data_IF_140012694181
#
_entry.id   IF_140012694181
#
_cell.length_a   1.000
_cell.length_b   1.000
_cell.length_c   1.000
_cell.angle_alpha   90.00
_cell.angle_beta   90.00
_cell.angle_gamma   90.00
#
_symmetry.space_group_name_H-M   'P 1'
#
loop_
_entity.id
_entity.type
_entity.pdbx_description
1 polymer ?
#
# COMPACT_ATOMS: atom_id res chain seq x y z
N UNK A 1 41.17 20.39 -44.58
CA UNK A 1 40.63 18.56 -44.02
C UNK A 1 40.09 18.91 -42.70
N UNK A 2 40.70 19.95 -41.89
CA UNK A 2 40.33 20.13 -40.44
C UNK A 2 39.21 20.03 -39.77
N UNK A 3 38.09 21.41 -40.88
CA UNK A 3 37.00 21.46 -40.14
C UNK A 3 36.04 20.11 -40.38
N UNK A 4 36.36 19.34 -41.37
CA UNK A 4 34.97 18.36 -41.39
C UNK A 4 35.37 17.31 -39.81
N UNK A 5 36.08 17.02 -39.66
CA UNK A 5 36.51 16.09 -38.57
C UNK A 5 35.89 16.80 -37.09
N UNK A 6 35.98 17.93 -37.14
CA UNK A 6 35.43 18.84 -35.80
C UNK A 6 33.82 18.44 -35.65
N UNK A 7 33.41 18.85 -36.71
CA UNK A 7 31.53 18.69 -36.51
C UNK A 7 31.32 17.20 -36.36
N UNK A 8 32.24 16.22 -36.63
CA UNK A 8 31.55 14.83 -36.56
C UNK A 8 31.64 14.28 -35.45
N UNK A 9 32.71 14.63 -34.46
CA UNK A 9 32.86 14.84 -33.19
C UNK A 9 31.55 15.46 -32.13
N UNK A 10 31.58 16.61 -32.24
CA UNK A 10 30.37 17.12 -31.85
C UNK A 10 28.79 16.40 -31.88
N UNK A 11 28.22 15.90 -33.21
CA UNK A 11 27.53 15.74 -33.65
C UNK A 11 27.31 13.96 -32.79
N UNK A 12 28.53 13.60 -32.85
CA UNK A 12 28.56 12.36 -32.04
C UNK A 12 28.47 12.00 -30.37
N UNK A 13 28.62 13.62 -29.34
CA UNK A 13 28.52 14.10 -28.36
C UNK A 13 27.37 14.29 -27.81
N UNK A 14 26.68 14.70 -28.60
CA UNK A 14 25.15 15.27 -28.82
C UNK A 14 24.09 14.00 -28.95
N UNK A 15 24.44 13.30 -29.69
CA UNK A 15 23.50 11.87 -29.57
C UNK A 15 23.88 11.39 -28.32
N UNK A 16 25.07 10.88 -28.07
CA UNK A 16 25.46 10.43 -26.84
C UNK A 16 24.87 10.85 -25.32
N UNK A 17 24.71 11.70 -25.59
CA UNK A 17 24.07 13.00 -24.12
C UNK A 17 22.44 12.36 -24.28
N UNK A 18 21.64 12.26 -25.48
CA UNK A 18 20.63 12.52 -25.67
C UNK A 18 20.01 11.20 -25.02
N UNK A 19 20.56 9.75 -24.89
CA UNK A 19 20.61 8.36 -24.49
C UNK A 19 20.94 8.25 -23.09
N UNK A 20 21.27 8.96 -22.34
CA UNK A 20 21.72 8.83 -20.66
C UNK A 20 20.44 9.83 -19.62
N UNK A 21 19.61 10.75 -20.48
CA UNK A 21 18.56 11.14 -19.92
C UNK A 21 16.74 10.55 -19.71
N UNK A 22 16.90 9.41 -19.19
CA UNK A 22 15.62 8.52 -18.95
C UNK A 22 15.23 9.75 -17.38
N UNK A 23 14.56 10.92 -18.00
CA UNK A 23 14.08 11.37 -16.80
C UNK A 23 13.41 10.52 -16.07
N UNK A 24 13.27 10.55 -14.61
CA UNK A 24 12.62 9.93 -13.29
C UNK A 24 11.19 9.65 -14.01
N UNK A 25 10.46 8.76 -14.64
CA UNK A 25 9.53 8.50 -14.94
C UNK A 25 8.12 8.94 -13.98
N UNK A 26 7.65 9.78 -14.55
CA UNK A 26 6.44 10.43 -13.94
C UNK A 26 5.75 9.58 -12.87
N UNK A 27 5.55 10.18 -11.52
CA UNK A 27 4.59 9.27 -10.81
C UNK A 27 2.89 9.54 -10.78
N UNK A 28 2.32 8.73 -11.30
CA UNK A 28 0.55 8.99 -11.18
C UNK A 28 -0.09 8.76 -10.39
N UNK A 29 -0.41 9.35 -9.65
CA UNK A 29 -1.21 9.58 -8.38
C UNK A 29 -2.54 9.76 -8.67
N UNK A 30 -3.38 8.63 -8.38
CA UNK A 30 -4.99 8.47 -8.63
C UNK A 30 -5.80 7.39 -7.57
N UNK A 31 -6.94 8.02 -7.19
CA UNK A 31 -7.54 7.29 -5.69
C UNK A 31 -8.98 7.42 -6.64
N UNK A 32 -9.62 6.25 -5.42
CA UNK A 32 -10.95 5.93 -5.90
C UNK A 32 -11.69 5.02 -4.43
N UNK A 33 -12.94 4.06 -4.73
CA UNK A 33 -13.12 3.30 -4.23
C UNK A 33 -13.27 2.13 -4.53
N UNK A 34 -12.63 0.88 -4.30
CA UNK A 34 -13.24 -0.93 -4.59
C UNK A 34 -13.92 -1.34 -3.59
N UNK A 35 -15.27 -1.99 -4.30
CA UNK A 35 -16.38 -2.40 -3.65
C UNK A 35 -16.12 -4.08 -3.28
N UNK A 36 -16.37 -4.18 -2.03
CA UNK A 36 -15.39 -5.50 -1.37
C UNK A 36 -16.53 -6.63 -1.88
N UNK A 37 -16.94 -7.86 -1.74
CA UNK A 37 -17.77 -8.57 -2.01
C UNK A 37 -19.28 -8.55 -1.19
N UNK A 38 -19.38 -7.70 -0.39
CA UNK A 38 -20.65 -7.42 0.60
C UNK A 38 -21.25 -5.98 0.01
N UNK A 39 -20.43 -5.21 -1.16
CA UNK A 39 -20.97 -4.37 -1.31
C UNK A 39 -20.27 -3.16 -0.76
N UNK A 40 -19.28 -2.96 0.26
CA UNK A 40 -18.90 -1.89 1.21
C UNK A 40 -17.52 -1.28 0.37
N UNK A 41 -17.41 -0.21 0.26
CA UNK A 41 -16.80 0.90 -0.55
C UNK A 41 -15.30 0.80 -0.17
N UNK A 42 -14.45 0.35 0.00
CA UNK A 42 -13.40 1.23 0.55
C UNK A 42 -12.21 1.73 -0.21
N UNK A 43 -11.87 3.24 0.62
CA UNK A 43 -10.88 4.26 -0.28
C UNK A 43 -9.86 3.34 -0.20
N UNK A 44 -9.34 3.69 -1.76
CA UNK A 44 -7.80 3.52 -2.08
C UNK A 44 -7.34 4.56 -3.14
N UNK A 45 -5.59 4.50 -2.59
CA UNK A 45 -4.75 5.28 -3.29
C UNK A 45 -3.73 4.82 -3.90
N UNK A 46 -3.56 5.27 -4.99
CA UNK A 46 -2.27 4.63 -5.94
C UNK A 46 -1.18 5.51 -6.34
N UNK A 47 -0.01 5.38 -6.10
CA UNK A 47 1.21 5.39 -6.88
C UNK A 47 1.81 4.53 -7.76
N UNK A 48 2.13 4.88 -9.06
CA UNK A 48 2.66 3.94 -9.76
C UNK A 48 3.64 4.79 -11.02
N UNK A 49 4.37 4.20 -11.29
CA UNK A 49 5.04 4.98 -12.39
C UNK A 49 4.18 4.93 -13.58
N UNK A 50 4.37 6.10 -14.24
CA UNK A 50 3.77 6.96 -15.48
C UNK A 50 3.77 6.21 -16.83
N UNK A 51 3.28 5.50 -17.98
CA UNK A 51 3.45 4.93 -19.06
C UNK A 51 2.34 4.11 -19.03
N UNK A 52 2.66 3.14 -20.04
CA UNK A 52 1.48 1.63 -20.36
C UNK A 52 2.07 0.44 -19.84
N UNK A 53 3.28 0.45 -19.18
CA UNK A 53 3.98 -0.91 -18.27
C UNK A 53 3.01 -0.91 -17.48
N UNK A 54 2.73 -2.30 -17.36
CA UNK A 54 2.48 -3.30 -16.24
C UNK A 54 2.97 -3.40 -15.26
N UNK A 55 2.40 -3.20 -13.99
CA UNK A 55 3.32 -3.35 -12.72
C UNK A 55 2.59 -4.34 -11.40
N UNK A 56 4.19 -5.13 -10.67
CA UNK A 56 3.62 -5.47 -9.80
C UNK A 56 2.92 -4.51 -8.76
N UNK A 57 2.18 -5.32 -8.34
CA UNK A 57 1.47 -4.17 -7.35
C UNK A 57 1.71 -4.45 -5.32
N UNK A 58 2.17 -3.84 -4.80
CA UNK A 58 2.47 -3.94 -3.35
C UNK A 58 1.59 -2.99 -2.89
N UNK A 59 0.44 -3.62 -1.87
CA UNK A 59 -0.57 -3.07 -1.47
C UNK A 59 -0.10 -3.02 0.53
N UNK A 60 -0.52 -1.37 0.60
CA UNK A 60 -0.44 -1.09 2.29
C UNK A 60 -2.00 -1.45 2.52
N UNK A 61 -2.14 -2.24 3.57
CA UNK A 61 -3.99 -1.94 3.98
C UNK A 61 -4.45 -1.68 5.20
N UNK A 62 -4.55 -0.76 6.05
CA UNK A 62 -4.53 -0.02 7.70
C UNK A 62 -5.17 0.81 7.43
N UNK A 63 -5.65 1.67 8.92
CA UNK A 63 -6.71 2.77 9.05
C UNK A 63 -6.35 3.24 10.04
N UNK A 64 -5.20 3.85 9.74
CA UNK A 64 -4.41 4.49 10.58
C UNK A 64 -3.98 6.41 9.92
N UNK A 65 -4.99 6.72 8.36
CA UNK A 65 -4.95 7.52 7.96
C UNK A 65 -6.13 8.04 7.89
N UNK A 66 -6.61 8.97 7.55
CA UNK A 66 -7.77 9.65 6.61
C UNK A 66 -7.98 9.84 5.14
N UNK A 67 -8.21 8.51 4.60
CA UNK A 67 -7.54 8.18 3.47
C UNK A 67 -6.33 7.64 3.13
N UNK A 68 -6.16 6.06 3.11
CA UNK A 68 -4.96 5.03 2.97
C UNK A 68 -4.19 6.03 1.62
N UNK A 69 -3.08 6.76 2.00
CA UNK A 69 -1.61 6.96 1.37
C UNK A 69 -1.03 5.88 1.03
N UNK A 70 -0.78 5.50 -0.26
CA UNK A 70 0.02 4.37 -0.58
C UNK A 70 1.72 4.33 0.25
N UNK A 71 1.58 5.42 1.10
CA UNK A 71 3.24 5.29 1.99
C UNK A 71 2.77 5.72 3.14
N UNK A 72 1.57 5.29 3.17
CA UNK A 72 1.26 5.14 5.49
C UNK A 72 2.68 4.03 6.20
N UNK A 73 1.98 5.06 7.09
CA UNK A 73 3.12 3.60 8.32
C UNK A 73 4.14 3.26 7.73
N UNK A 74 5.22 3.96 7.94
CA UNK A 74 6.47 3.49 7.60
C UNK A 74 6.86 2.67 6.35
N UNK A 75 5.83 2.66 5.24
CA UNK A 75 6.02 2.41 3.91
C UNK A 75 6.36 3.52 3.02
N UNK A 76 6.42 4.65 3.54
CA UNK A 76 6.95 6.04 2.51
C UNK A 76 8.29 5.99 2.57
N UNK A 77 9.15 5.51 3.55
CA UNK A 77 10.18 4.79 3.48
C UNK A 77 11.05 4.48 2.41
N UNK A 78 10.39 3.33 1.86
CA UNK A 78 10.77 2.90 0.89
C UNK A 78 9.90 3.24 -0.23
N UNK A 79 9.10 4.03 -0.25
CA UNK A 79 7.69 4.22 -1.36
C UNK A 79 8.86 4.68 -2.35
N UNK A 80 9.86 5.76 -2.79
CA UNK A 80 10.59 6.71 -4.06
C UNK A 80 11.37 4.79 -4.28
N UNK A 81 11.69 4.36 -3.59
CA UNK A 81 12.84 3.30 -4.15
C UNK A 81 11.81 2.40 -4.81
N UNK A 82 10.86 1.87 -4.20
CA UNK A 82 10.12 1.05 -5.15
C UNK A 82 9.61 1.09 -6.45
N UNK A 83 8.90 2.78 -6.53
CA UNK A 83 8.42 3.10 -7.60
C UNK A 83 9.37 3.48 -8.70
N UNK A 84 10.50 3.72 -8.12
CA UNK A 84 11.65 3.93 -9.04
C UNK A 84 12.10 2.42 -9.61
N UNK A 85 11.53 1.09 -9.13
CA UNK A 85 11.99 -0.31 -9.42
C UNK A 85 10.81 -0.67 -9.94
N UNK A 86 9.87 0.08 -10.19
CA UNK A 86 8.84 -0.45 -11.34
C UNK A 86 7.30 -0.87 -10.26
N UNK A 87 7.56 -1.05 -9.24
CA UNK A 87 6.13 -1.01 -8.67
C UNK A 87 5.39 0.40 -8.50
N UNK A 88 3.74 -0.45 -8.56
CA UNK A 88 2.09 0.31 -8.26
C UNK A 88 2.53 0.33 -6.38
N UNK A 89 2.12 1.14 -5.95
CA UNK A 89 2.28 1.17 -4.56
C UNK A 89 0.27 1.14 -4.17
N UNK A 90 -0.46 0.75 -3.36
CA UNK A 90 -1.78 0.61 -3.55
C UNK A 90 -1.54 0.87 -1.82
N UNK A 91 -2.22 2.09 -1.26
CA UNK A 91 -2.81 1.89 0.29
C UNK A 91 -4.30 1.80 -0.12
N UNK A 92 -5.10 1.21 1.11
CA UNK A 92 -6.53 0.91 1.12
C UNK A 92 -6.71 1.20 2.58
N UNK A 93 -7.37 1.87 3.04
CA UNK A 93 -8.29 2.26 4.16
C UNK A 93 -9.14 0.95 4.52
N UNK A 94 -8.91 -0.02 5.73
CA UNK A 94 -9.73 -0.86 6.53
C UNK A 94 -11.23 -0.22 6.42
N UNK A 95 -12.43 -0.87 6.65
CA UNK A 95 -13.27 -0.66 7.00
C UNK A 95 -14.00 0.10 7.88
N UNK A 96 -14.73 1.45 7.77
CA UNK A 96 -15.03 1.92 9.27
C UNK A 96 -13.46 3.23 9.00
N UNK A 97 -13.12 3.09 8.31
CA UNK A 97 -11.63 3.99 8.30
C UNK A 97 -11.05 4.90 7.54
N UNK A 98 -11.18 6.40 7.90
CA UNK A 98 -11.23 7.14 7.12
C UNK A 98 -12.13 7.78 5.79
N UNK A 99 -12.08 7.43 4.87
CA UNK A 99 -13.01 7.77 4.11
C UNK A 99 -13.77 6.31 3.02
N UNK A 100 -13.55 5.21 4.37
CA UNK A 100 -13.61 3.92 3.90
C UNK A 100 -15.11 3.87 4.47
N UNK A 101 -16.63 2.58 3.42
CA UNK A 101 -17.63 2.67 4.60
C UNK A 101 -17.65 1.86 5.30
N UNK A 102 -18.60 1.69 5.76
CA UNK A 102 -18.90 0.51 7.33
C UNK A 102 -18.58 0.35 8.43
N UNK A 103 -18.58 -0.18 9.10
CA UNK A 103 -18.18 -0.32 10.77
C UNK A 103 -16.92 -0.89 10.75
N UNK A 104 -16.07 0.06 11.58
CA UNK A 104 -14.55 -1.09 12.28
C UNK A 104 -14.70 -1.68 13.04
N UNK A 105 -13.94 -2.72 13.10
CA UNK A 105 -14.23 -4.21 13.60
C UNK A 105 -13.08 -4.63 13.59
N UNK A 106 -12.34 -4.08 14.49
CA UNK A 106 -10.52 -4.37 14.21
C UNK A 106 -9.94 -5.84 14.77
N UNK A 107 -9.31 -6.64 13.91
CA UNK A 107 -8.78 -7.57 13.39
C UNK A 107 -9.63 -8.64 13.72
N UNK A 108 -11.31 -8.34 12.89
CA UNK A 108 -12.04 -8.91 13.02
C UNK A 108 -11.88 -10.09 11.72
N UNK A 109 -12.42 -11.28 11.39
CA UNK A 109 -12.22 -12.43 9.88
C UNK A 109 -12.80 -11.22 8.95
N UNK A 110 -13.68 -10.67 8.79
CA UNK A 110 -13.83 -9.69 7.37
C UNK A 110 -12.98 -8.30 7.07
N UNK A 111 -11.99 -7.96 8.13
CA UNK A 111 -10.90 -7.64 7.75
C UNK A 111 -9.82 -8.32 6.87
N UNK A 112 -9.60 -9.72 6.82
CA UNK A 112 -8.88 -10.48 6.40
C UNK A 112 -9.46 -10.51 4.75
N UNK A 113 -10.55 -10.47 4.76
CA UNK A 113 -11.50 -10.84 3.52
C UNK A 113 -11.97 -9.85 2.75
N UNK A 114 -11.83 -8.57 3.52
CA UNK A 114 -11.68 -7.14 2.88
C UNK A 114 -10.68 -6.89 2.06
N UNK A 115 -8.75 -7.17 3.20
CA UNK A 115 -7.79 -6.98 2.68
C UNK A 115 -7.45 -8.33 1.19
N UNK A 116 -8.21 -9.32 1.16
CA UNK A 116 -8.10 -10.50 0.13
C UNK A 116 -8.85 -9.85 -1.24
N UNK A 117 -10.15 -8.91 -0.99
CA UNK A 117 -11.07 -8.12 -1.81
C UNK A 117 -10.08 -6.98 -2.55
N UNK A 118 -9.64 -6.56 -1.70
CA UNK A 118 -8.24 -5.65 -2.21
C UNK A 118 -6.91 -6.00 -3.13
N UNK A 119 -6.61 -7.16 -2.61
CA UNK A 119 -5.64 -7.49 -3.76
C UNK A 119 -6.33 -8.19 -5.01
N UNK A 120 -7.21 -9.03 -4.77
CA UNK A 120 -8.27 -9.26 -5.98
C UNK A 120 -8.43 -7.62 -7.05
N UNK A 121 -8.95 -6.94 -6.45
CA UNK A 121 -8.71 -5.68 -7.28
C UNK A 121 -8.03 -4.79 -7.56
N UNK A 122 -6.76 -4.84 -6.86
CA UNK A 122 -5.43 -4.69 -7.60
C UNK A 122 -4.60 -5.32 -8.83
N UNK A 123 -4.84 -6.39 -8.52
CA UNK A 123 -4.38 -7.63 -9.69
C UNK A 123 -5.55 -7.37 -11.26
N UNK A 124 -6.62 -7.09 -10.77
CA UNK A 124 -7.26 -6.86 -12.23
C UNK A 124 -7.20 -5.50 -13.26
N UNK A 125 -6.25 -4.45 -11.95
CA UNK A 125 -5.98 -3.07 -13.05
C UNK A 125 -5.73 -3.08 -13.74
N UNK A 126 -5.86 -2.38 -14.65
CA UNK A 126 -5.07 -2.19 -16.22
C UNK A 126 -3.90 -1.59 -16.58
N UNK A 127 -3.10 -1.02 -15.11
CA UNK A 127 -1.44 -0.87 -14.98
C UNK A 127 -0.57 -2.15 -14.18
N UNK A 128 -2.00 -3.16 -13.69
CA UNK A 128 -0.91 -3.96 -13.04
C UNK A 128 -0.92 -5.34 -13.88
N UNK A 129 0.16 -6.10 -13.35
CA UNK A 129 0.25 -7.33 -14.04
C UNK A 129 0.02 -8.66 -13.17
N UNK A 130 -1.24 -8.75 -12.64
CA UNK A 130 -1.50 -9.27 -11.62
C UNK A 130 -0.67 -10.11 -10.76
N UNK A 131 0.65 -9.41 -10.41
CA UNK A 131 1.40 -10.25 -9.06
C UNK A 131 1.33 -8.88 -7.88
N UNK A 132 0.78 -9.30 -6.82
CA UNK A 132 0.34 -8.52 -5.72
C UNK A 132 0.95 -8.78 -4.40
N UNK A 133 1.92 -8.25 -4.00
CA UNK A 133 2.69 -8.64 -2.60
C UNK A 133 1.85 -7.57 -1.58
N UNK A 134 2.05 -7.47 -0.17
CA UNK A 134 1.51 -6.72 0.51
C UNK A 134 2.65 -5.74 1.57
N UNK A 135 2.58 -5.27 2.17
CA UNK A 135 3.76 -4.42 2.88
C UNK A 135 2.72 -3.50 4.04
N UNK A 136 3.83 -2.93 4.83
CA UNK A 136 3.57 -2.18 6.02
C UNK A 136 3.87 -2.85 7.48
N UNK A 137 3.35 -1.41 8.18
CA UNK A 137 4.13 -1.69 9.66
C UNK A 137 3.23 -1.84 10.68
N UNK A 138 3.20 -3.04 11.19
CA UNK A 138 2.57 -2.62 12.88
C UNK A 138 0.79 -3.34 12.81
N UNK A 139 -0.19 -2.45 12.71
CA UNK A 139 -1.40 -2.62 12.26
C UNK A 139 -1.45 -2.97 10.73
N UNK A 140 -1.23 -2.29 9.48
CA UNK A 140 -0.67 -2.60 8.28
C UNK A 140 0.28 -4.34 8.28
N UNK A 141 0.84 -4.47 9.12
CA UNK A 141 1.71 -6.16 8.87
C UNK A 141 0.54 -7.24 9.32
N UNK A 142 0.06 -6.83 10.70
CA UNK A 142 -1.43 -7.75 10.79
C UNK A 142 -2.04 -7.90 10.07
N UNK A 143 -2.74 -6.79 9.26
CA UNK A 143 -3.66 -7.35 8.39
C UNK A 143 -3.09 -7.95 7.33
N UNK A 144 -1.59 -8.05 6.87
CA UNK A 144 -1.19 -8.72 6.19
C UNK A 144 -1.24 -10.65 6.15
N UNK A 145 -0.67 -10.82 7.46
CA UNK A 145 -1.52 -12.20 8.03
C UNK A 145 -2.86 -12.52 8.08
N UNK A 146 -4.09 -11.63 8.27
CA UNK A 146 -5.31 -12.05 8.12
C UNK A 146 -5.38 -12.29 6.56
N UNK A 147 -5.13 -11.10 5.89
CA UNK A 147 -5.61 -11.35 4.23
C UNK A 147 -4.73 -12.64 3.96
N UNK A 148 -3.32 -13.17 3.99
CA UNK A 148 -2.96 -14.12 3.91
C UNK A 148 -3.61 -15.48 4.29
N UNK A 149 -4.11 -15.41 5.43
CA UNK A 149 -5.19 -16.72 5.81
C UNK A 149 -6.50 -16.69 4.90
N UNK A 150 -6.78 -16.18 4.10
CA UNK A 150 -7.77 -16.01 3.23
C UNK A 150 -7.09 -16.54 2.04
N UNK A 151 -6.06 -16.55 1.22
CA UNK A 151 -5.23 -17.36 0.68
C UNK A 151 -6.11 -16.50 -0.96
N UNK A 152 -5.65 -15.26 -1.03
CA UNK A 152 -6.43 -14.90 -2.08
C UNK A 152 -5.62 -15.04 -3.78
N UNK A 153 -5.76 -15.09 -4.58
CA UNK A 153 -4.87 -16.30 -5.77
C UNK A 153 -4.01 -15.21 -6.36
N UNK A 154 -3.90 -14.15 -6.35
CA UNK A 154 -3.26 -13.29 -6.81
C UNK A 154 -2.03 -12.75 -5.64
N UNK A 155 -1.61 -13.34 -4.59
CA UNK A 155 -1.31 -12.55 -3.39
C UNK A 155 -0.31 -13.76 -3.92
N UNK A 156 0.87 -12.85 -4.04
CA UNK A 156 2.40 -13.70 -4.22
C UNK A 156 3.17 -13.56 -3.39
N UNK A 157 2.84 -12.53 -1.74
CA UNK A 157 4.11 -12.41 -1.01
C UNK A 157 3.63 -11.51 -0.04
N UNK A 158 3.81 -11.61 0.82
CA UNK A 158 3.55 -10.37 2.20
C UNK A 158 5.05 -10.41 3.01
N UNK A 159 5.34 -8.91 3.49
CA UNK A 159 6.52 -9.03 3.78
C UNK A 159 5.46 -7.69 5.07
N UNK A 160 5.20 -8.56 6.20
CA UNK A 160 4.79 -8.17 7.44
C UNK A 160 5.66 -7.04 8.66
N UNK A 161 6.20 -6.24 9.01
CA UNK A 161 7.02 -5.52 9.73
C UNK A 161 6.39 -5.74 10.96
N UNK A 162 6.86 -6.21 11.75
CA UNK A 162 6.48 -5.71 13.38
C UNK A 162 5.17 -6.30 13.72
N UNK A 163 4.78 -7.29 12.96
CA UNK A 163 3.33 -8.09 13.11
C UNK A 163 3.55 -8.97 14.21
N UNK A 164 2.31 -9.49 14.75
CA UNK A 164 1.80 -10.24 16.01
C UNK A 164 0.58 -11.44 14.63
N UNK A 165 0.70 -12.78 15.22
CA UNK A 165 -0.62 -13.69 14.62
C UNK A 165 -1.56 -13.39 16.16
N UNK A 166 -0.95 -13.41 17.27
CA UNK A 166 -2.11 -13.37 18.53
C UNK A 166 -1.97 -12.23 19.42
N UNK A 167 -2.85 -11.40 19.03
CA UNK A 167 -2.96 -10.26 19.75
C UNK A 167 -2.95 -9.87 21.37
N UNK A 168 -3.36 -11.52 21.82
CA UNK A 168 -3.92 -11.61 23.38
C UNK A 168 -2.87 -11.86 23.59
N UNK A 169 -1.81 -12.65 23.43
CA UNK A 169 -0.85 -12.73 23.89
C UNK A 169 0.77 -11.99 24.17
N UNK A 170 0.70 -11.20 22.85
CA UNK A 170 1.70 -10.50 22.31
C UNK A 170 1.43 -8.95 22.66
N UNK A 171 0.07 -8.66 22.85
CA UNK A 171 -0.65 -6.73 23.00
C UNK A 171 -0.93 -6.91 24.35
N UNK A 172 -2.25 -7.73 24.27
CA UNK A 172 -3.21 -7.28 25.31
C UNK A 172 -2.89 -7.48 26.54
N UNK A 173 -2.35 -8.98 26.64
CA UNK A 173 -2.11 -9.96 28.01
C UNK A 173 -0.84 -10.88 28.06
N UNK A 174 0.63 -9.77 27.57
CA UNK A 174 2.10 -10.30 27.47
C UNK A 174 1.76 -11.71 29.06
N UNK A 175 2.33 -12.70 29.16
CA UNK A 175 2.73 -12.99 30.27
C UNK A 175 1.10 -13.50 31.40
N UNK A 176 -0.14 -13.31 30.51
CA UNK A 176 -1.54 -12.96 31.56
C UNK A 176 -1.46 -11.99 32.11
N UNK A 177 -0.66 -10.69 31.96
CA UNK A 177 -1.00 -9.56 32.60
C UNK A 177 -1.39 -8.46 32.07
N UNK A 178 -2.29 -7.79 31.98
CA UNK A 178 -2.83 -6.85 31.17
C UNK A 178 -1.79 -5.93 30.90
N UNK A 179 -1.53 -5.51 29.50
CA UNK A 179 -0.91 -4.47 29.14
C UNK A 179 -2.19 -2.85 29.28
N UNK A 180 -1.80 -2.35 29.82
CA UNK A 180 -2.78 -0.87 29.67
C UNK A 180 -2.56 -0.16 29.27
N UNK A 181 -1.26 0.60 28.80
CA UNK A 181 -1.09 1.64 28.25
C UNK A 181 -1.15 1.48 27.01
N UNK A 182 -0.58 0.72 26.08
CA UNK A 182 -0.64 0.45 24.55
C UNK A 182 -2.17 0.10 24.09
N UNK A 183 -2.56 -0.71 25.19
CA UNK A 183 -4.06 -1.28 24.67
C UNK A 183 -5.14 -0.21 24.71
N UNK A 184 -5.48 0.63 26.01
CA UNK A 184 -6.21 1.61 26.15
C UNK A 184 -6.17 2.94 25.42
N UNK A 185 -4.65 3.46 24.81
CA UNK A 185 -4.16 4.44 24.32
C UNK A 185 -4.54 4.49 22.89
N UNK A 186 -4.12 2.91 22.54
CA UNK A 186 -4.57 2.22 20.87
C UNK A 186 -6.25 2.53 21.12
N UNK A 187 -6.54 1.90 21.38
CA UNK A 187 -8.28 1.74 21.45
C UNK A 187 -9.00 2.86 21.76
N UNK A 188 -8.51 3.60 22.67
CA UNK A 188 -9.16 5.07 22.62
C UNK A 188 -8.97 6.32 21.62
N UNK A 189 -7.61 5.72 21.01
CA UNK A 189 -7.88 6.73 20.06
C UNK A 189 -8.33 6.31 18.73
N UNK A 190 -8.41 5.09 18.63
CA UNK A 190 -9.40 4.51 17.72
C UNK A 190 -10.70 4.47 17.93
N UNK A 191 -11.38 5.16 18.89
CA UNK A 191 -12.89 5.44 19.20
C UNK A 191 -12.99 6.74 19.08
N UNK A 192 -12.29 7.67 19.38
CA UNK A 192 -11.75 9.24 19.79
C UNK A 192 -11.77 10.26 17.86
N UNK A 193 -12.11 9.14 17.09
CA UNK A 193 -11.87 9.71 15.81
C UNK A 193 -10.15 10.30 15.48
N UNK A 194 -9.07 9.73 16.61
CA UNK A 194 -7.83 10.76 16.12
C UNK A 194 -7.71 10.22 14.82
N UNK A 195 -7.87 9.62 13.58
CA UNK A 195 -7.58 9.70 12.50
C UNK A 195 -8.89 9.70 11.27
N UNK A 196 -9.89 10.40 11.95
CA UNK A 196 -11.13 10.76 11.50
C UNK A 196 -12.08 9.51 10.77
N UNK A 197 -12.70 9.05 11.79
CA UNK A 197 -13.56 8.39 11.69
C UNK A 197 -14.99 9.47 10.72
N UNK A 198 -15.38 8.89 9.83
CA UNK A 198 -16.82 9.77 9.14
C UNK A 198 -17.73 8.67 10.12
N UNK A 199 -18.55 9.57 10.82
CA UNK A 199 -19.28 9.18 11.21
C UNK A 199 -20.43 10.02 10.19
N UNK A 200 -21.46 8.93 9.84
CA UNK A 200 -22.56 9.10 8.66
C UNK A 200 -23.05 10.50 8.90
#
# INVERSE_FOLDING_TARGET
MGAVRAVLLAVTAVLVSLVCAAGAAATVHTHGYLTTRDGTKLRYDVLRPDGNARHPVLVNYEGYAAGSDATDNGVSVYSDRLLKRGYALVGVSVRGTGCSEGVFDPFALTMGRDGADAVEWAARQPWSNGRVGMIGISFGAITQLLTAADRPPHLRAVAPDSATSDLYRDVTYPGGVLEYDFTFAWTGDQKAGGYAYATT
#
